data_IF_546425089818
#
_entry.id   IF_546425089818
#
_cell.length_a   1.000
_cell.length_b   1.000
_cell.length_c   1.000
_cell.angle_alpha   90.00
_cell.angle_beta   90.00
_cell.angle_gamma   90.00
#
_symmetry.space_group_name_H-M   'P 1'
#
loop_
_entity.id
_entity.type
_entity.pdbx_description
1 polymer ?
#
# COMPACT_ATOMS: atom_id res chain seq x y z
N UNK A 1 -30.88 -32.54 -5.40
CA UNK A 1 -31.15 -30.93 -4.85
C UNK A 1 -29.57 -30.77 -4.01
N UNK A 2 -29.16 -32.17 -3.86
CA UNK A 2 -27.79 -31.95 -2.56
C UNK A 2 -26.13 -31.80 -3.16
N UNK A 3 -25.97 -31.79 -4.33
CA UNK A 3 -25.05 -31.96 -4.84
C UNK A 3 -24.21 -30.39 -5.06
N UNK A 4 -25.12 -29.43 -4.46
CA UNK A 4 -24.81 -27.92 -4.96
C UNK A 4 -24.21 -27.13 -3.52
N UNK A 5 -24.36 -28.26 -2.43
CA UNK A 5 -23.84 -27.43 -1.18
C UNK A 5 -22.78 -28.26 -0.20
N UNK A 6 -22.31 -29.12 -1.12
CA UNK A 6 -20.90 -29.82 -0.86
C UNK A 6 -19.56 -28.78 -0.43
N UNK A 7 -19.51 -28.02 -1.13
CA UNK A 7 -18.22 -26.65 -0.49
C UNK A 7 -18.54 -26.18 -0.15
N UNK A 8 -19.98 -25.69 0.33
CA UNK A 8 -20.09 -24.72 1.34
C UNK A 8 -19.40 -25.26 3.11
N UNK A 9 -19.98 -27.24 3.39
CA UNK A 9 -19.45 -28.00 4.40
C UNK A 9 -17.91 -27.08 4.41
N UNK A 10 -17.15 -27.35 2.86
CA UNK A 10 -15.80 -27.36 3.15
C UNK A 10 -15.15 -26.07 3.18
N UNK A 11 -15.94 -25.12 2.44
CA UNK A 11 -15.17 -23.50 2.69
C UNK A 11 -15.75 -23.50 4.23
N UNK A 12 -16.68 -23.46 5.05
CA UNK A 12 -16.51 -23.00 6.69
C UNK A 12 -15.68 -24.24 7.77
N UNK A 13 -15.21 -25.00 7.22
CA UNK A 13 -14.22 -25.64 7.87
C UNK A 13 -12.81 -25.06 7.42
N UNK A 14 -12.94 -24.64 5.85
CA UNK A 14 -11.23 -23.88 6.27
C UNK A 14 -11.34 -22.43 6.96
N UNK A 15 -12.59 -21.85 6.78
CA UNK A 15 -12.94 -20.48 7.17
C UNK A 15 -12.37 -20.70 8.78
N UNK A 16 -12.94 -22.10 9.29
CA UNK A 16 -13.03 -21.63 11.20
C UNK A 16 -11.59 -22.22 11.14
N UNK A 17 -10.74 -23.07 10.47
CA UNK A 17 -9.40 -23.41 10.58
C UNK A 17 -8.72 -21.72 10.08
N UNK A 18 -8.65 -21.02 9.28
CA UNK A 18 -8.38 -19.60 9.54
C UNK A 18 -8.71 -18.84 10.21
N UNK A 19 -9.99 -19.11 10.89
CA UNK A 19 -10.28 -17.90 12.18
C UNK A 19 -9.34 -18.39 13.46
N UNK A 20 -8.88 -19.68 13.52
CA UNK A 20 -8.26 -20.20 14.90
C UNK A 20 -6.63 -19.86 14.68
N UNK A 21 -6.29 -19.81 13.34
CA UNK A 21 -4.82 -19.16 12.88
C UNK A 21 -4.79 -17.37 12.87
N UNK A 22 -6.05 -17.14 12.54
CA UNK A 22 -5.83 -15.33 12.69
C UNK A 22 -5.47 -14.69 14.33
N UNK A 23 -4.35 -14.73 14.78
CA UNK A 23 -4.12 -14.73 15.86
C UNK A 23 -4.27 -12.91 15.70
N UNK A 24 -5.32 -12.38 15.29
CA UNK A 24 -5.48 -10.64 15.34
C UNK A 24 -5.41 -9.95 16.30
N UNK A 25 -6.11 -10.78 17.59
CA UNK A 25 -5.98 -9.85 18.87
C UNK A 25 -4.94 -9.44 19.42
N UNK A 26 -3.96 -10.86 19.71
CA UNK A 26 -2.51 -10.34 19.78
C UNK A 26 -1.86 -9.22 19.52
N UNK A 27 -1.91 -9.12 17.66
CA UNK A 27 -1.60 -8.14 17.02
C UNK A 27 -1.86 -7.04 17.36
N UNK A 28 -3.19 -6.69 17.20
CA UNK A 28 -3.54 -5.51 17.84
C UNK A 28 -3.56 -5.00 19.22
N UNK A 29 -3.27 -6.31 19.95
CA UNK A 29 -2.92 -5.34 21.54
C UNK A 29 -1.53 -4.78 21.29
N UNK A 30 -0.57 -5.66 20.96
CA UNK A 30 0.71 -5.07 20.78
C UNK A 30 1.03 -3.84 20.24
N UNK A 31 -0.04 -3.59 19.28
CA UNK A 31 -0.19 -2.22 18.28
C UNK A 31 -0.73 -1.17 19.40
N UNK A 32 -1.62 -1.52 20.19
CA UNK A 32 -2.27 -0.71 21.38
C UNK A 32 -0.90 -0.06 22.27
N UNK A 33 -0.39 -1.25 22.85
CA UNK A 33 0.93 -1.06 24.13
C UNK A 33 1.95 -0.28 23.13
N UNK A 34 2.27 -0.58 22.01
CA UNK A 34 3.20 0.25 21.05
C UNK A 34 2.63 1.74 21.21
N UNK A 35 1.18 2.31 20.67
CA UNK A 35 1.21 3.50 20.99
C UNK A 35 0.81 3.67 22.49
N UNK A 36 0.78 3.36 23.48
CA UNK A 36 0.81 3.85 24.73
C UNK A 36 1.90 4.27 25.33
N UNK A 37 3.07 4.13 24.61
CA UNK A 37 4.74 3.64 24.92
C UNK A 37 4.94 4.94 24.20
N UNK A 38 4.59 5.00 22.53
CA UNK A 38 4.85 6.06 22.21
C UNK A 38 4.49 7.49 22.27
N UNK A 39 3.11 7.58 23.12
CA UNK A 39 2.66 8.81 23.67
C UNK A 39 2.84 9.04 24.98
N UNK A 40 3.56 8.26 25.92
CA UNK A 40 4.12 8.34 26.88
C UNK A 40 5.47 8.92 26.57
N UNK A 41 6.38 8.23 25.44
CA UNK A 41 7.68 8.84 25.19
C UNK A 41 7.67 10.40 25.25
N UNK A 42 6.87 10.35 24.06
CA UNK A 42 6.51 11.97 23.53
C UNK A 42 6.27 13.05 24.36
N UNK A 43 4.84 12.57 25.18
CA UNK A 43 4.39 13.29 26.58
C UNK A 43 5.81 13.98 27.41
N UNK A 44 6.41 12.60 27.81
CA UNK A 44 7.79 13.42 29.05
C UNK A 44 9.22 13.51 27.94
N UNK A 45 9.65 13.19 26.56
CA UNK A 45 11.11 14.19 26.50
C UNK A 45 10.40 15.20 25.42
N UNK A 46 9.62 15.03 24.53
CA UNK A 46 8.84 16.48 23.77
C UNK A 46 8.25 16.87 24.91
N UNK A 47 7.16 16.87 24.94
CA UNK A 47 6.02 17.65 25.18
C UNK A 47 6.50 18.56 26.74
N UNK A 48 7.24 17.72 28.08
CA UNK A 48 7.43 18.57 29.24
C UNK A 48 8.87 17.89 29.61
N UNK A 49 10.02 18.05 28.76
CA UNK A 49 11.41 17.17 29.16
C UNK A 49 11.84 18.10 30.55
N UNK A 50 11.06 19.12 31.52
CA UNK A 50 11.57 19.83 32.37
C UNK A 50 10.93 18.66 33.82
N UNK A 51 10.09 18.13 33.44
CA UNK A 51 9.29 16.57 34.57
C UNK A 51 9.97 16.11 34.99
N UNK A 52 10.58 14.96 33.90
CA UNK A 52 11.80 14.08 34.13
C UNK A 52 12.92 14.81 35.53
N UNK A 53 12.91 14.15 36.65
CA UNK A 53 13.41 14.51 37.92
C UNK A 53 14.57 13.77 38.07
N UNK A 54 14.57 12.45 37.56
CA UNK A 54 15.48 11.61 37.92
C UNK A 54 16.01 10.66 36.61
N UNK A 55 16.83 10.30 36.47
CA UNK A 55 18.01 9.68 35.43
C UNK A 55 17.06 8.14 35.66
N UNK A 56 16.59 7.26 36.55
CA UNK A 56 15.99 6.68 36.00
C UNK A 56 14.56 6.39 35.28
N UNK A 57 13.86 7.47 35.29
CA UNK A 57 12.48 7.64 34.57
C UNK A 57 13.49 7.32 33.35
N UNK A 58 14.43 8.45 32.68
CA UNK A 58 14.95 8.02 31.27
C UNK A 58 15.32 6.70 30.77
N UNK A 59 16.05 5.82 31.86
CA UNK A 59 16.21 4.67 31.67
C UNK A 59 15.44 3.56 31.97
N UNK A 60 14.31 4.18 32.16
CA UNK A 60 13.17 3.01 32.06
C UNK A 60 12.36 2.91 30.51
N UNK A 61 12.30 4.33 30.16
CA UNK A 61 12.12 4.64 28.72
C UNK A 61 12.88 3.58 27.65
N UNK A 62 14.10 3.81 27.82
CA UNK A 62 15.35 3.32 27.29
C UNK A 62 15.22 1.94 27.10
N UNK A 63 14.86 1.18 28.25
CA UNK A 63 14.90 -0.27 28.33
C UNK A 63 13.55 -0.77 27.67
N UNK A 64 12.44 -0.15 27.66
CA UNK A 64 11.00 0.05 27.00
C UNK A 64 11.01 -0.06 25.45
N UNK A 65 12.54 1.25 25.23
CA UNK A 65 12.15 1.13 23.34
C UNK A 65 13.56 -0.09 23.23
N UNK A 66 14.36 -0.23 24.17
CA UNK A 66 15.21 -1.91 23.72
C UNK A 66 14.09 -2.78 23.40
N UNK A 67 13.23 -3.68 24.36
CA UNK A 67 11.95 -4.22 24.31
C UNK A 67 11.47 -4.41 22.70
N UNK A 68 10.93 -2.94 22.95
CA UNK A 68 10.17 -3.10 21.36
C UNK A 68 11.02 -3.39 20.70
N UNK A 69 12.23 -2.72 20.42
CA UNK A 69 13.57 -3.16 18.97
C UNK A 69 13.14 -4.87 19.15
N UNK A 70 13.83 -5.69 20.20
CA UNK A 70 13.49 -6.88 19.69
C UNK A 70 11.99 -7.46 19.40
N UNK A 71 11.04 -6.77 19.72
CA UNK A 71 9.95 -7.52 19.44
C UNK A 71 9.77 -7.03 18.08
N UNK A 72 10.00 -6.09 16.98
CA UNK A 72 10.28 -5.96 16.11
C UNK A 72 10.86 -6.63 15.16
N UNK A 73 11.88 -7.00 15.65
CA UNK A 73 13.16 -7.82 15.26
C UNK A 73 12.38 -9.52 14.94
N UNK A 74 11.95 -9.96 15.97
CA UNK A 74 11.29 -11.02 16.32
C UNK A 74 10.20 -11.14 15.29
N UNK A 75 9.41 -10.10 14.66
CA UNK A 75 8.22 -9.86 13.76
C UNK A 75 8.80 -10.32 12.19
N UNK A 76 7.92 -11.84 11.78
CA UNK A 76 8.51 -12.44 10.27
C UNK A 76 8.41 -10.97 9.64
N UNK A 77 9.73 -11.01 9.00
CA UNK A 77 10.20 -9.89 8.02
C UNK A 77 9.38 -10.60 6.65
N UNK A 78 8.86 -10.53 6.20
CA UNK A 78 7.96 -11.68 4.66
C UNK A 78 7.76 -10.20 4.18
N UNK A 79 7.79 -10.22 2.80
CA UNK A 79 6.98 -9.59 1.53
C UNK A 79 5.95 -10.33 1.71
N UNK A 80 4.74 -9.94 1.63
CA UNK A 80 3.07 -10.16 1.21
C UNK A 80 3.13 -9.95 -0.25
N UNK A 81 2.91 -10.30 -0.98
CA UNK A 81 2.40 -9.90 -2.44
C UNK A 81 1.28 -10.25 -2.41
N UNK A 82 0.40 -9.78 -3.32
CA UNK A 82 -0.75 -10.08 -3.29
C UNK A 82 -1.54 -10.35 -5.06
N UNK A 83 -1.93 -11.07 -5.25
CA UNK A 83 -2.73 -11.29 -6.24
C UNK A 83 -4.64 -11.21 -6.30
N UNK A 84 -4.82 -10.90 -7.10
CA UNK A 84 -6.66 -10.43 -7.15
C UNK A 84 -7.16 -10.61 -8.38
N UNK A 85 -8.48 -10.58 -8.71
CA UNK A 85 -8.64 -11.16 -9.98
C UNK A 85 -9.40 -9.26 -9.98
N UNK A 86 -9.92 -8.70 -8.94
CA UNK A 86 -10.47 -7.25 -8.86
C UNK A 86 -10.49 -6.65 -7.66
N UNK A 87 -10.64 -5.54 -7.89
CA UNK A 87 -10.82 -4.53 -6.64
C UNK A 87 -11.95 -3.66 -6.02
N UNK A 88 -13.25 -3.54 -5.64
CA UNK A 88 -13.76 -2.64 -5.71
C UNK A 88 -14.09 -2.11 -4.63
N UNK A 89 -14.22 -0.73 -4.06
CA UNK A 89 -14.69 0.08 -2.90
C UNK A 89 -13.85 -0.53 -1.58
N UNK A 90 -12.49 -0.90 -2.07
CA UNK A 90 -11.82 -1.26 -1.05
C UNK A 90 -10.01 -0.45 -0.98
N UNK A 91 -9.23 -1.05 0.19
CA UNK A 91 -8.47 -0.41 0.34
C UNK A 91 -7.25 -1.36 0.89
N UNK A 92 -6.64 -1.61 -0.23
CA UNK A 92 -5.52 -3.22 -0.66
C UNK A 92 -3.99 -2.33 0.02
N UNK A 93 -3.36 -3.36 0.90
CA UNK A 93 -2.05 -2.90 1.49
C UNK A 93 -1.37 -3.84 0.97
N UNK A 94 -0.37 -4.19 0.79
CA UNK A 94 0.70 -5.09 0.79
C UNK A 94 2.26 -4.71 0.97
N UNK A 95 3.08 -5.42 1.61
CA UNK A 95 4.18 -5.24 1.55
C UNK A 95 5.30 -5.65 0.35
N UNK A 96 4.72 -6.29 -0.42
CA UNK A 96 5.50 -6.91 -1.50
C UNK A 96 4.68 -6.12 -2.84
N UNK A 97 4.28 -7.58 -3.81
CA UNK A 97 4.09 -6.56 -5.02
C UNK A 97 2.42 -6.31 -4.69
N UNK A 98 1.62 -6.21 -5.38
CA UNK A 98 0.21 -6.22 -5.95
C UNK A 98 -0.10 -6.26 -7.29
N UNK A 99 -0.84 -7.87 -7.93
CA UNK A 99 -0.97 -7.85 -9.59
C UNK A 99 -2.71 -8.34 -9.21
N UNK A 100 -3.07 -7.70 -9.76
CA UNK A 100 -4.31 -7.45 -10.29
C UNK A 100 -4.86 -7.90 -11.99
N UNK A 101 -4.99 -9.12 -11.55
CA UNK A 101 -5.19 -10.28 -13.09
C UNK A 101 -6.51 -9.96 -14.00
N UNK A 102 -7.29 -9.28 -13.17
CA UNK A 102 -9.00 -9.84 -13.95
C UNK A 102 -9.61 -8.06 -14.47
N UNK A 103 -10.44 -7.80 -14.07
CA UNK A 103 -11.66 -6.63 -14.74
C UNK A 103 -11.04 -5.24 -14.37
N UNK A 104 -9.73 -5.19 -13.31
CA UNK A 104 -9.32 -4.38 -12.52
C UNK A 104 -9.77 -3.77 -11.13
N UNK A 105 -9.48 -2.46 -11.29
CA UNK A 105 -9.85 -1.39 -9.93
C UNK A 105 -10.79 -0.01 -9.88
N UNK A 106 -11.65 0.03 -9.13
CA UNK A 106 -12.75 0.51 -9.37
C UNK A 106 -13.00 1.43 -7.70
N UNK A 107 -12.61 2.98 -7.81
CA UNK A 107 -12.86 3.30 -6.04
C UNK A 107 -12.62 3.06 -5.06
N UNK A 108 -10.88 3.01 -5.45
CA UNK A 108 -10.22 1.83 -4.65
C UNK A 108 -8.66 2.21 -4.41
N UNK A 109 -7.80 1.70 -3.40
CA UNK A 109 -7.09 2.46 -2.58
C UNK A 109 -5.46 1.41 -3.03
N UNK A 110 -4.36 1.68 -3.45
CA UNK A 110 -3.81 0.44 -3.67
C UNK A 110 -2.64 0.54 -3.10
N UNK A 111 -1.79 0.39 -2.22
CA UNK A 111 -0.58 0.56 -1.06
C UNK A 111 -0.08 -0.87 -0.99
N UNK A 112 1.41 -0.50 -2.25
CA UNK A 112 2.25 -1.98 -2.27
C UNK A 112 3.88 -1.37 -1.88
N UNK A 113 4.73 -1.74 -1.32
CA UNK A 113 5.64 -1.74 -0.84
C UNK A 113 7.12 -2.09 -2.29
N UNK A 114 6.36 -2.57 -3.06
CA UNK A 114 7.35 -3.04 -4.28
C UNK A 114 6.26 -2.31 -5.53
N UNK A 115 6.04 -3.72 -6.11
CA UNK A 115 5.69 -2.86 -8.18
C UNK A 115 3.52 -3.08 -7.71
N UNK A 116 3.08 -2.62 -8.53
CA UNK A 116 1.87 -2.76 -9.07
C UNK A 116 1.54 -2.91 -10.43
N UNK A 117 1.03 -4.31 -10.80
CA UNK A 117 0.89 -3.96 -12.13
C UNK A 117 -0.79 -4.62 -11.93
N UNK A 118 -1.35 -4.14 -13.38
CA UNK A 118 -3.03 -3.86 -13.21
C UNK A 118 -2.93 -3.94 -14.54
N UNK A 119 -3.17 -5.81 -14.98
CA UNK A 119 -3.69 -5.72 -16.70
C UNK A 119 -5.20 -5.32 -17.22
N UNK A 120 -6.00 -5.21 -16.26
CA UNK A 120 -7.23 -4.79 -16.13
C UNK A 120 -7.52 -2.99 -16.27
N UNK A 121 -8.84 -2.48 -16.02
CA UNK A 121 -9.06 -1.01 -15.62
C UNK A 121 -8.63 -0.46 -14.55
N UNK A 122 -7.56 0.45 -14.10
CA UNK A 122 -7.92 1.36 -12.97
C UNK A 122 -8.68 3.05 -12.81
N UNK A 123 -10.04 3.06 -12.64
CA UNK A 123 -11.04 3.97 -12.22
C UNK A 123 -11.47 4.54 -10.80
N UNK A 124 -11.26 5.47 -10.85
CA UNK A 124 -11.44 6.09 -9.00
C UNK A 124 -10.31 5.73 -8.34
N UNK A 125 -9.83 6.34 -7.43
CA UNK A 125 -9.02 6.49 -6.68
C UNK A 125 -7.21 6.52 -6.79
N UNK A 126 -6.60 5.89 -5.75
CA UNK A 126 -5.14 6.21 -5.73
C UNK A 126 -3.98 4.64 -5.65
N UNK A 127 -3.06 5.07 -6.18
CA UNK A 127 -2.10 3.72 -6.41
C UNK A 127 -0.87 4.44 -5.58
N UNK A 128 -0.15 4.00 -4.41
CA UNK A 128 0.79 4.66 -4.26
C UNK A 128 2.09 2.97 -4.30
N UNK A 129 3.09 2.95 -4.97
CA UNK A 129 3.89 2.16 -4.56
C UNK A 129 5.11 2.17 -4.53
N UNK A 130 6.27 1.47 -3.86
CA UNK A 130 7.14 1.83 -3.73
C UNK A 130 8.20 1.19 -4.64
N UNK A 131 7.70 1.02 -5.82
CA UNK A 131 8.27 0.35 -7.12
C UNK A 131 7.72 0.85 -8.14
N UNK A 132 7.64 0.06 -9.48
CA UNK A 132 7.19 0.59 -11.01
C UNK A 132 5.75 -0.10 -10.84
N UNK A 133 4.83 0.88 -11.42
CA UNK A 133 3.50 0.40 -11.80
C UNK A 133 2.71 0.58 -13.32
N UNK A 134 2.40 -0.70 -13.56
CA UNK A 134 1.57 -0.83 -14.69
C UNK A 134 0.45 -0.81 -14.79
N UNK A 135 0.05 0.07 -15.77
CA UNK A 135 -1.77 -0.01 -15.80
C UNK A 135 -2.28 -0.50 -17.12
N UNK A 136 -3.17 -1.29 -17.42
CA UNK A 136 -3.20 -1.27 -18.92
C UNK A 136 -4.24 -0.30 -19.44
N UNK A 137 -5.28 0.38 -18.47
CA UNK A 137 -6.11 1.45 -19.10
C UNK A 137 -6.15 1.68 -17.40
N UNK A 138 -5.94 3.38 -17.45
CA UNK A 138 -5.99 4.16 -16.42
C UNK A 138 -6.70 5.58 -16.92
N UNK A 139 -8.02 5.90 -15.50
CA UNK A 139 -9.18 6.65 -15.79
C UNK A 139 -10.49 6.34 -16.16
N UNK A 140 -11.48 7.07 -16.93
CA UNK A 140 -12.67 7.18 -17.48
C UNK A 140 -12.24 8.73 -18.41
N UNK A 141 -13.23 7.96 -19.29
CA UNK A 141 -14.19 9.12 -19.98
C UNK A 141 -15.03 10.36 -18.92
N UNK A 142 -16.04 10.07 -18.05
CA UNK A 142 -16.32 10.29 -16.69
C UNK A 142 -15.45 11.09 -15.75
N UNK A 143 -14.32 10.89 -16.09
CA UNK A 143 -13.37 11.89 -15.34
C UNK A 143 -13.27 11.71 -13.80
N UNK A 144 -13.55 10.17 -13.51
CA UNK A 144 -13.08 10.29 -12.55
C UNK A 144 -11.61 9.47 -12.00
N UNK A 145 -11.46 11.30 -11.12
CA UNK A 145 -9.84 10.96 -10.60
C UNK A 145 -9.20 10.11 -10.37
N UNK A 146 -7.93 9.94 -10.98
CA UNK A 146 -7.01 8.44 -10.71
C UNK A 146 -5.90 8.99 -10.45
N UNK A 147 -4.89 8.74 -9.53
CA UNK A 147 -3.72 9.00 -9.29
C UNK A 147 -3.05 7.89 -8.58
N UNK A 148 -1.34 7.85 -9.24
CA UNK A 148 -0.36 7.00 -9.22
C UNK A 148 0.68 7.66 -8.47
N UNK A 149 0.87 7.66 -7.51
CA UNK A 149 2.79 7.99 -7.04
C UNK A 149 3.37 6.61 -6.82
N UNK A 150 4.46 7.43 -7.20
CA UNK A 150 5.89 6.30 -6.78
C UNK A 150 7.30 6.71 -6.09
N UNK A 151 7.83 6.49 -5.60
CA UNK A 151 9.06 6.57 -6.07
C UNK A 151 10.26 7.08 -7.02
N UNK A 152 10.90 8.12 -6.65
CA UNK A 152 12.19 8.99 -7.91
C UNK A 152 12.60 8.25 -8.94
N UNK A 153 12.82 6.66 -8.34
CA UNK A 153 13.63 5.90 -9.52
C UNK A 153 12.41 4.84 -10.06
N UNK A 154 11.44 4.80 -9.87
CA UNK A 154 10.02 3.68 -10.10
C UNK A 154 9.96 4.49 -11.57
N UNK A 155 9.09 3.43 -12.38
CA UNK A 155 8.79 3.93 -14.01
C UNK A 155 7.34 3.73 -13.72
N UNK A 156 6.33 4.17 -14.37
CA UNK A 156 4.76 4.35 -14.62
C UNK A 156 4.47 4.02 -16.19
N UNK A 157 4.14 2.84 -16.34
CA UNK A 157 3.61 2.30 -17.87
C UNK A 157 2.33 2.57 -17.97
N UNK A 158 1.67 3.28 -18.84
CA UNK A 158 0.19 3.29 -19.26
C UNK A 158 -0.17 2.79 -20.40
N UNK A 159 -0.54 1.55 -20.72
CA UNK A 159 -1.08 1.41 -21.82
C UNK A 159 -2.50 2.67 -22.39
N UNK A 160 -3.60 2.87 -21.90
CA UNK A 160 -4.06 3.70 -22.68
C UNK A 160 -4.59 4.67 -20.96
N UNK A 161 -4.40 5.73 -21.24
CA UNK A 161 -4.65 7.03 -20.36
C UNK A 161 -5.69 7.76 -20.56
N UNK A 162 -6.76 8.29 -19.47
CA UNK A 162 -7.85 8.91 -19.98
C UNK A 162 -7.46 10.57 -19.10
N UNK A 163 -8.34 11.69 -20.01
CA UNK A 163 -8.11 12.89 -19.62
C UNK A 163 -8.20 13.14 -17.60
N UNK A 164 -8.29 13.82 -16.78
CA UNK A 164 -8.06 13.96 -15.37
C UNK A 164 -7.11 13.03 -14.67
N UNK A 165 -6.37 11.90 -15.45
CA UNK A 165 -5.61 11.29 -14.74
C UNK A 165 -4.14 11.93 -14.18
N UNK A 166 -3.48 11.60 -12.81
CA UNK A 166 -2.08 12.11 -12.40
C UNK A 166 -1.59 11.18 -12.11
N UNK A 167 -0.09 11.18 -12.42
CA UNK A 167 0.92 10.39 -12.06
C UNK A 167 1.95 11.45 -11.21
N UNK A 168 2.44 10.80 -10.54
CA UNK A 168 3.19 11.33 -9.52
C UNK A 168 4.30 10.26 -9.36
N UNK A 169 5.78 11.16 -9.51
CA UNK A 169 7.09 10.25 -9.70
C UNK A 169 8.02 11.25 -8.57
N UNK A 170 8.06 10.61 -7.30
CA UNK A 170 9.20 11.49 -6.51
C UNK A 170 9.04 13.06 -5.73
N UNK A 171 7.62 13.07 -6.32
CA UNK A 171 7.27 14.29 -5.76
C UNK A 171 6.69 15.14 -7.21
N UNK A 172 7.37 15.26 -8.06
CA UNK A 172 6.68 15.52 -9.44
C UNK A 172 5.73 15.05 -10.05
N UNK A 173 4.46 15.90 -10.33
CA UNK A 173 3.87 15.95 -10.46
C UNK A 173 3.28 15.50 -12.31
N UNK A 174 2.65 14.76 -13.42
CA UNK A 174 1.91 15.62 -14.21
C UNK A 174 0.09 15.06 -14.48
N UNK A 175 -0.05 15.87 -15.07
CA UNK A 175 -1.65 15.72 -15.05
C UNK A 175 -1.86 15.30 -16.50
N UNK A 176 -2.72 14.22 -17.08
CA UNK A 176 -3.47 14.49 -18.49
C UNK A 176 -4.32 15.08 -18.40
N UNK A 177 -4.42 15.93 -19.24
CA UNK A 177 -5.16 17.12 -19.90
C UNK A 177 -5.75 16.53 -21.33
N UNK A 178 -5.49 15.05 -22.41
CA UNK A 178 -5.87 14.92 -22.53
C UNK A 178 -5.70 13.15 -22.84
N UNK A 179 -6.56 12.31 -23.32
CA UNK A 179 -6.30 11.05 -23.86
C UNK A 179 -5.04 10.84 -24.38
N UNK A 180 -3.89 9.42 -24.20
CA UNK A 180 -3.12 9.05 -24.72
C UNK A 180 -2.76 7.68 -24.53
N UNK A 181 -1.67 7.01 -25.34
CA UNK A 181 -1.72 5.85 -25.46
C UNK A 181 -0.10 5.59 -25.39
N UNK A 182 -0.23 4.17 -24.83
CA UNK A 182 1.57 3.48 -24.70
C UNK A 182 2.31 4.47 -24.13
N UNK A 183 1.74 5.11 -22.80
CA UNK A 183 3.13 5.82 -22.47
C UNK A 183 4.11 5.58 -21.27
N UNK A 184 5.27 5.58 -21.39
CA UNK A 184 6.11 5.75 -19.80
C UNK A 184 6.77 6.88 -19.17
N UNK A 185 6.01 7.11 -18.07
CA UNK A 185 6.53 8.15 -17.44
C UNK A 185 7.99 7.77 -16.08
N UNK A 186 8.90 9.34 -16.57
CA UNK A 186 10.10 8.50 -15.48
C UNK A 186 10.96 9.56 -15.32
N UNK A 187 11.60 9.74 -13.82
CA UNK A 187 12.57 10.58 -13.95
C UNK A 187 14.03 10.21 -14.66
N UNK A 188 14.65 11.66 -14.85
CA UNK A 188 15.94 11.75 -15.65
C UNK A 188 16.64 11.70 -14.34
N UNK A 189 18.44 11.35 -14.38
CA UNK A 189 19.22 11.84 -13.52
C UNK A 189 19.07 13.22 -13.28
N UNK A 190 18.21 14.09 -13.41
CA UNK A 190 18.61 15.71 -13.42
C UNK A 190 17.18 16.08 -12.29
N UNK A 191 16.55 14.82 -12.17
CA UNK A 191 14.79 15.06 -11.81
C UNK A 191 13.72 15.79 -12.53
N UNK A 192 14.17 15.77 -13.61
CA UNK A 192 12.97 15.51 -14.14
C UNK A 192 12.44 15.15 -15.05
N UNK A 193 10.73 15.12 -15.06
CA UNK A 193 9.77 13.88 -15.25
C UNK A 193 9.95 14.21 -17.31
N UNK A 194 10.32 12.99 -17.42
CA UNK A 194 10.12 12.50 -19.34
C UNK A 194 8.97 11.91 -19.19
N UNK A 195 8.43 12.36 -20.40
CA UNK A 195 7.49 10.97 -21.04
C UNK A 195 7.69 10.35 -22.45
N UNK A 196 7.66 9.26 -22.71
CA UNK A 196 8.14 8.32 -23.72
C UNK A 196 7.12 7.29 -24.19
N UNK A 197 6.79 7.24 -25.50
CA UNK A 197 5.71 6.24 -25.67
C UNK A 197 6.99 5.11 -25.79
N UNK A 198 5.91 4.20 -24.84
CA UNK A 198 6.79 2.80 -25.31
C UNK A 198 6.49 1.87 -26.34
N UNK A 199 7.25 1.74 -26.80
CA UNK A 199 7.09 0.91 -28.31
C UNK A 199 7.28 -0.24 -27.45
N UNK A 200 5.37 -1.04 -28.51
CA UNK A 200 5.22 -2.51 -28.30
C UNK A 200 6.43 -3.30 -28.53
#
# INVERSE_FOLDING_TARGET
MESRFSCISTATSNLKILLKNLNLCFLIDMIKDFREFVETVQRTLVCFPLTIRRLEEVELLARRAGEWEQIFLSLPTGESDLVVSSVLNSNVVATGDVKVIGSGCFNSWIHAGKEVAINGVFRGGEIKAGGNVYVKEMGSKCGAATKIITISKARVTVGHVFENSTVVIGGKAYKFDREDENICLYLDKKENLNITRASV
#
